data_IF_192843788056
#
_entry.id   IF_192843788056
#
_cell.length_a   1.000
_cell.length_b   1.000
_cell.length_c   1.000
_cell.angle_alpha   90.00
_cell.angle_beta   90.00
_cell.angle_gamma   90.00
#
_symmetry.space_group_name_H-M   'P 1'
#
loop_
_entity.id
_entity.type
_entity.pdbx_description
1 polymer ?
#
# COMPACT_ATOMS: atom_id res chain seq x y z
N UNK A 1 27.40 5.06 17.36
CA UNK A 1 26.01 4.39 16.64
C UNK A 1 24.78 3.84 17.60
N UNK A 2 24.17 2.65 17.13
CA UNK A 2 23.27 2.14 17.44
C UNK A 2 23.18 0.79 17.23
N UNK A 3 23.09 -0.53 18.16
CA UNK A 3 23.06 -1.49 18.31
C UNK A 3 21.80 -2.47 18.49
N UNK A 4 21.41 -3.22 17.45
CA UNK A 4 20.10 -3.96 18.15
C UNK A 4 20.89 -5.51 18.43
N UNK A 5 20.20 -5.69 19.96
CA UNK A 5 20.85 -7.36 20.43
C UNK A 5 19.58 -8.25 20.12
N UNK A 6 20.02 -9.14 20.29
CA UNK A 6 18.62 -10.62 20.52
C UNK A 6 17.68 -10.22 19.55
N UNK A 7 18.26 -9.88 18.21
CA UNK A 7 16.72 -10.13 17.38
C UNK A 7 16.68 -11.74 16.76
N UNK A 8 15.88 -11.56 15.91
CA UNK A 8 15.27 -12.56 15.09
C UNK A 8 15.21 -12.23 13.91
N UNK A 9 16.25 -12.44 12.52
CA UNK A 9 15.72 -11.97 11.28
C UNK A 9 15.61 -13.17 10.58
N UNK A 10 15.16 -13.35 9.00
CA UNK A 10 14.34 -14.32 8.43
C UNK A 10 15.54 -14.75 7.83
N UNK A 11 16.42 -16.04 7.59
CA UNK A 11 17.69 -16.09 6.85
C UNK A 11 16.97 -17.76 6.19
N UNK A 12 16.84 -17.61 4.90
CA UNK A 12 16.26 -19.10 4.07
C UNK A 12 15.19 -19.63 4.81
N UNK A 13 13.91 -18.80 4.94
CA UNK A 13 12.56 -19.39 5.74
C UNK A 13 12.66 -19.76 6.90
N UNK A 14 13.68 -19.34 7.57
CA UNK A 14 13.46 -19.71 8.97
C UNK A 14 14.07 -18.39 10.33
N UNK A 15 13.71 -18.60 11.69
CA UNK A 15 13.76 -17.42 12.26
C UNK A 15 15.44 -17.64 12.72
N UNK A 16 16.23 -16.56 12.44
CA UNK A 16 17.92 -16.92 13.29
C UNK A 16 18.06 -15.80 13.95
N UNK A 17 18.89 -15.83 15.54
CA UNK A 17 19.14 -14.63 16.18
C UNK A 17 20.09 -14.04 16.12
N UNK A 18 20.68 -12.79 15.96
CA UNK A 18 21.39 -12.22 15.43
C UNK A 18 21.52 -10.90 15.84
N UNK A 19 22.51 -9.96 16.32
CA UNK A 19 22.45 -8.53 16.84
C UNK A 19 23.01 -7.96 15.28
N UNK A 20 22.34 -6.38 15.38
CA UNK A 20 22.43 -5.72 14.25
C UNK A 20 23.05 -4.44 13.87
N UNK A 21 24.48 -4.29 13.62
CA UNK A 21 25.43 -2.92 14.35
C UNK A 21 24.78 -1.77 12.76
N UNK A 22 24.55 -0.73 13.50
CA UNK A 22 23.86 0.28 12.43
C UNK A 22 24.98 1.52 12.88
N UNK A 23 25.71 1.85 11.69
CA UNK A 23 26.32 3.16 11.55
C UNK A 23 26.15 4.45 10.48
N UNK A 24 25.16 5.35 11.04
CA UNK A 24 24.84 6.26 10.41
C UNK A 24 23.71 5.81 9.69
N UNK A 25 23.46 5.96 8.19
CA UNK A 25 22.07 5.69 7.80
C UNK A 25 21.98 3.56 7.45
N UNK A 26 23.06 3.23 7.52
CA UNK A 26 23.19 1.99 7.14
C UNK A 26 23.26 0.93 8.13
N UNK A 27 23.36 -0.82 7.82
CA UNK A 27 23.08 -1.59 8.34
C UNK A 27 24.94 -2.00 8.38
N UNK A 28 25.82 -1.69 9.02
CA UNK A 28 27.05 -2.13 9.15
C UNK A 28 27.76 -3.50 9.04
N UNK A 29 27.08 -3.97 10.11
CA UNK A 29 27.01 -5.59 10.25
C UNK A 29 25.66 -6.23 11.23
N UNK A 30 25.54 -7.69 10.42
CA UNK A 30 24.67 -8.50 11.02
C UNK A 30 25.80 -9.94 11.24
N UNK A 31 25.95 -10.03 12.78
CA UNK A 31 26.72 -11.22 13.46
C UNK A 31 25.40 -11.98 14.63
N UNK A 32 26.01 -12.92 15.12
CA UNK A 32 25.50 -13.77 15.53
C UNK A 32 25.57 -13.17 17.39
N UNK A 33 26.52 -12.66 17.18
CA UNK A 33 27.03 -11.57 18.40
C UNK A 33 27.82 -10.48 18.38
N UNK A 34 27.93 -8.94 18.37
CA UNK A 34 28.59 -8.08 18.30
C UNK A 34 28.58 -7.33 19.74
N UNK A 35 29.81 -7.28 20.14
CA UNK A 35 30.28 -6.32 22.03
C UNK A 35 30.19 -5.29 21.42
N UNK A 36 28.98 -4.84 22.76
CA UNK A 36 28.44 -3.32 22.55
C UNK A 36 29.48 -2.26 23.49
N UNK A 37 30.41 -1.21 22.45
CA UNK A 37 31.00 -0.16 23.61
C UNK A 37 30.19 0.48 23.90
N UNK A 38 30.74 1.68 25.12
CA UNK A 38 29.89 2.55 25.08
C UNK A 38 29.74 3.94 24.68
N UNK A 39 30.26 3.89 23.38
CA UNK A 39 29.36 5.12 22.71
C UNK A 39 28.55 4.53 21.79
N UNK A 40 28.05 3.43 22.14
CA UNK A 40 26.94 2.86 21.13
C UNK A 40 25.53 3.08 22.01
N UNK A 41 24.28 3.12 21.38
CA UNK A 41 23.03 3.00 21.67
C UNK A 41 22.53 1.64 21.36
N UNK A 42 21.82 0.82 22.89
CA UNK A 42 21.80 -0.52 22.82
C UNK A 42 20.09 -0.18 22.97
N UNK A 43 19.61 -0.79 21.85
CA UNK A 43 18.28 -1.24 21.50
C UNK A 43 18.29 -3.34 22.03
N UNK A 44 17.44 -3.54 22.88
CA UNK A 44 17.49 -4.74 23.08
C UNK A 44 16.07 -5.50 22.52
N UNK A 45 16.90 -6.04 21.46
CA UNK A 45 15.82 -6.69 20.51
C UNK A 45 14.21 -7.81 20.86
N UNK A 46 14.78 -8.35 22.43
CA UNK A 46 14.15 -9.14 23.39
C UNK A 46 13.66 -10.56 22.51
N UNK A 47 14.13 -11.44 21.33
CA UNK A 47 13.97 -12.51 20.55
C UNK A 47 12.89 -11.45 20.15
N UNK A 48 12.60 -10.70 19.16
CA UNK A 48 11.53 -10.28 18.87
C UNK A 48 12.04 -10.23 17.08
N UNK A 49 10.88 -10.43 16.15
CA UNK A 49 10.81 -10.34 14.77
C UNK A 49 11.42 -8.97 13.97
N UNK A 50 13.27 -8.88 13.39
CA UNK A 50 13.62 -7.98 12.86
C UNK A 50 13.14 -8.15 11.21
N UNK A 51 12.50 -6.84 10.76
CA UNK A 51 12.22 -7.28 9.07
C UNK A 51 13.20 -6.00 8.94
N UNK A 52 12.94 -6.20 7.11
CA UNK A 52 13.53 -4.65 6.32
C UNK A 52 12.08 -3.90 6.80
N UNK A 53 12.30 -3.11 6.82
CA UNK A 53 11.16 -1.79 6.31
C UNK A 53 10.15 -1.91 5.42
N UNK A 54 8.76 -2.16 5.73
CA UNK A 54 7.89 -2.37 4.55
C UNK A 54 7.97 -1.43 3.48
N UNK A 55 7.56 -1.58 2.47
CA UNK A 55 7.09 -0.55 0.92
C UNK A 55 5.67 -0.66 1.05
N UNK A 56 5.06 0.43 0.87
CA UNK A 56 3.38 0.38 0.51
C UNK A 56 3.51 1.15 -0.85
N UNK A 57 3.21 0.54 -1.79
CA UNK A 57 2.75 1.52 -2.93
C UNK A 57 1.68 1.93 -3.09
N UNK A 58 0.98 2.06 -2.48
CA UNK A 58 -0.42 2.83 -2.58
C UNK A 58 -1.27 3.55 -1.18
N UNK A 59 -0.72 4.75 -1.14
CA UNK A 59 -1.40 5.61 0.47
C UNK A 59 -2.06 6.75 0.18
N UNK A 60 -2.80 7.26 0.65
CA UNK A 60 -3.64 8.33 0.56
C UNK A 60 -3.42 9.18 2.15
N UNK A 61 -2.44 10.29 1.62
CA UNK A 61 -2.26 11.34 2.98
C UNK A 61 -3.03 12.31 2.99
N UNK A 62 -3.64 12.47 2.09
CA UNK A 62 -4.84 13.50 1.99
C UNK A 62 -4.22 15.16 1.89
N UNK A 63 -2.83 15.58 2.05
CA UNK A 63 -2.57 16.66 2.66
C UNK A 63 -1.61 17.08 1.31
N UNK A 64 -1.67 18.40 0.29
CA UNK A 64 -2.55 19.37 0.70
C UNK A 64 -3.89 19.00 0.35
N UNK A 65 -4.67 19.97 0.73
CA UNK A 65 -6.13 20.40 0.70
C UNK A 65 -7.67 19.28 2.09
N UNK A 66 -6.84 18.31 1.79
CA UNK A 66 -7.58 17.43 2.86
C UNK A 66 -6.87 17.06 4.13
N UNK A 67 -6.59 17.84 5.08
CA UNK A 67 -5.87 17.94 6.18
C UNK A 67 -6.75 17.19 7.47
N UNK A 68 -8.36 17.92 7.23
CA UNK A 68 -8.82 17.57 8.34
C UNK A 68 -8.93 15.88 8.52
N UNK A 69 -8.44 15.02 7.42
CA UNK A 69 -8.87 14.03 7.46
C UNK A 69 -7.60 13.32 7.95
N UNK A 70 -6.47 13.40 7.21
CA UNK A 70 -5.17 13.36 7.58
C UNK A 70 -3.70 14.42 6.89
N UNK A 71 -2.76 14.26 7.82
CA UNK A 71 -1.55 15.14 7.52
C UNK A 71 -0.41 14.36 6.97
N UNK A 72 0.75 14.91 6.03
CA UNK A 72 1.79 13.88 5.86
C UNK A 72 2.60 13.27 7.39
N UNK A 73 2.82 14.73 8.14
CA UNK A 73 3.13 14.03 9.58
C UNK A 73 1.87 12.89 9.85
N UNK A 74 0.95 13.12 10.13
CA UNK A 74 -0.12 12.06 11.01
C UNK A 74 -0.29 10.49 10.35
N UNK A 75 0.05 10.79 8.68
CA UNK A 75 -0.34 9.78 8.28
C UNK A 75 1.53 8.78 8.31
N UNK A 76 2.61 9.91 7.92
CA UNK A 76 3.62 9.31 7.95
C UNK A 76 4.01 8.52 9.26
N UNK A 77 3.77 9.13 10.47
CA UNK A 77 3.43 8.36 11.74
C UNK A 77 2.41 7.06 11.89
N UNK A 78 1.79 7.18 11.48
CA UNK A 78 0.67 5.80 11.30
C UNK A 78 1.25 4.49 10.52
N UNK A 79 1.81 5.01 9.38
CA UNK A 79 2.96 4.41 8.31
C UNK A 79 4.00 3.79 9.06
N UNK A 80 4.59 4.40 9.90
CA UNK A 80 5.53 4.06 10.88
C UNK A 80 5.41 2.79 12.03
N UNK A 81 4.17 3.39 12.33
CA UNK A 81 3.34 2.68 13.62
C UNK A 81 3.45 0.68 12.84
N UNK A 82 2.84 0.61 11.66
CA UNK A 82 2.66 -0.40 11.02
C UNK A 82 3.53 -1.24 10.45
N UNK A 83 5.09 -0.67 10.41
CA UNK A 83 5.96 -1.10 10.28
C UNK A 83 6.65 -0.68 8.87
N UNK A 84 5.85 0.49 8.21
CA UNK A 84 6.69 0.99 6.51
C UNK A 84 7.03 1.84 6.92
N UNK A 85 8.22 1.86 6.29
CA UNK A 85 9.70 2.98 6.30
C UNK A 85 9.95 3.58 4.39
N UNK A 86 8.82 3.31 3.62
CA UNK A 86 8.69 4.03 2.69
C UNK A 86 7.14 3.56 2.25
N UNK A 87 6.52 4.85 1.65
CA UNK A 87 4.97 4.93 1.52
C UNK A 87 4.93 5.42 -0.78
N UNK A 88 4.14 5.74 -1.17
CA UNK A 88 3.91 5.91 -2.58
C UNK A 88 2.10 6.88 -2.25
N UNK A 89 2.55 8.17 -2.13
CA UNK A 89 1.31 8.75 -1.82
C UNK A 89 0.90 9.01 -3.35
N UNK A 90 -1.21 8.67 -3.43
CA UNK A 90 -1.53 9.05 -4.57
C UNK A 90 -1.77 10.22 -4.86
N UNK A 91 -1.82 10.72 -5.91
CA UNK A 91 -2.16 12.11 -6.44
C UNK A 91 -3.20 12.91 -6.29
N UNK A 92 -4.41 12.13 -5.77
CA UNK A 92 -5.89 12.96 -5.75
C UNK A 92 -6.23 14.14 -4.22
N UNK A 93 -4.94 14.86 -4.13
CA UNK A 93 -4.70 16.09 -3.42
C UNK A 93 -5.27 17.29 -3.62
N UNK A 94 -5.16 18.04 -3.45
CA UNK A 94 -5.89 19.79 -3.87
C UNK A 94 -4.84 21.04 -3.37
N UNK A 95 -3.58 21.32 -4.23
CA UNK A 95 -3.91 20.80 -5.22
C UNK A 95 -3.61 19.83 -5.98
N UNK A 96 -3.26 19.01 -6.90
CA UNK A 96 -3.06 17.78 -7.79
C UNK A 96 -1.63 18.28 -7.92
N UNK A 97 -0.25 17.17 -7.87
CA UNK A 97 0.95 17.34 -8.07
C UNK A 97 0.70 16.76 -9.63
N UNK A 98 -0.03 17.81 -10.65
CA UNK A 98 0.24 18.27 -12.11
C UNK A 98 0.66 18.99 -13.14
N UNK A 99 2.14 19.40 -12.27
CA UNK A 99 3.01 20.64 -12.96
C UNK A 99 3.91 20.57 -11.62
N UNK A 100 4.92 21.61 -11.94
CA UNK A 100 6.54 21.43 -11.10
C UNK A 100 6.12 22.25 -10.22
N UNK A 101 5.53 23.13 -10.37
CA UNK A 101 5.40 23.96 -8.94
C UNK A 101 4.53 23.36 -7.74
N UNK A 102 3.13 22.30 -8.57
CA UNK A 102 2.53 21.80 -7.43
C UNK A 102 3.75 20.93 -6.76
N UNK A 103 4.51 19.82 -7.45
CA UNK A 103 5.41 19.04 -7.34
C UNK A 103 6.28 19.18 -6.24
N UNK A 104 7.28 20.73 -6.40
CA UNK A 104 8.03 21.12 -5.74
C UNK A 104 7.50 21.40 -4.11
N UNK A 105 6.00 22.15 -4.24
CA UNK A 105 5.36 22.38 -2.98
C UNK A 105 4.74 20.92 -2.44
N UNK A 106 4.96 20.07 -3.05
CA UNK A 106 4.68 18.93 -1.85
C UNK A 106 6.00 18.45 -1.47
N UNK A 107 6.76 18.09 -2.45
CA UNK A 107 8.57 17.82 -1.84
C UNK A 107 8.63 18.71 -0.74
N UNK A 108 8.27 19.55 -0.53
CA UNK A 108 8.50 20.86 0.49
C UNK A 108 7.94 20.55 1.64
N UNK A 109 6.59 20.06 1.10
CA UNK A 109 6.00 19.68 2.72
C UNK A 109 6.28 18.11 2.94
N UNK A 110 6.88 17.39 2.38
CA UNK A 110 7.54 15.94 2.57
C UNK A 110 8.89 16.22 3.57
N UNK A 111 9.34 17.19 2.83
CA UNK A 111 10.16 17.53 3.64
C UNK A 111 10.33 18.16 5.41
N UNK A 112 9.33 18.78 4.95
CA UNK A 112 9.13 19.38 6.61
C UNK A 112 8.76 18.84 7.62
N UNK A 113 7.99 17.46 7.16
CA UNK A 113 6.75 16.85 7.86
C UNK A 113 6.75 15.37 7.81
N UNK A 114 7.78 14.83 6.93
CA UNK A 114 7.50 13.49 6.90
C UNK A 114 8.07 12.80 8.01
N UNK A 115 7.73 11.58 8.39
CA UNK A 115 8.39 10.67 9.32
C UNK A 115 9.04 9.15 8.56
N UNK A 116 8.77 8.82 7.71
CA UNK A 116 9.24 7.96 6.89
C UNK A 116 9.34 8.20 5.46
N UNK A 117 10.32 7.52 4.20
CA UNK A 117 10.53 8.11 3.00
C UNK A 117 9.08 8.28 1.75
N UNK A 118 8.92 9.01 1.52
CA UNK A 118 7.59 9.19 0.74
C UNK A 118 8.27 9.95 -0.50
N UNK A 119 7.54 8.94 -1.48
CA UNK A 119 8.07 8.64 -3.30
C UNK A 119 6.08 9.30 -3.59
N UNK A 120 6.64 10.46 -3.69
CA UNK A 120 4.77 11.45 -4.73
C UNK A 120 4.57 10.58 -5.95
N UNK A 121 3.48 10.00 -5.86
CA UNK A 121 2.94 10.15 -7.25
C UNK A 121 2.68 11.29 -8.24
N UNK A 122 2.68 11.34 -9.77
CA UNK A 122 2.36 12.60 -10.29
C UNK A 122 1.20 12.09 -10.96
N UNK A 123 0.17 13.07 -11.38
CA UNK A 123 -1.24 12.81 -11.88
C UNK A 123 -0.26 12.57 -13.54
N UNK A 124 -1.80 11.44 -14.20
CA UNK A 124 -1.20 11.84 -15.35
C UNK A 124 -1.74 12.69 -16.34
N UNK A 125 -2.80 13.01 -15.86
CA UNK A 125 -3.69 14.62 -16.58
C UNK A 125 -4.05 15.81 -15.47
N UNK A 126 -4.04 16.99 -15.81
CA UNK A 126 -3.89 17.85 -15.35
C UNK A 126 -5.17 18.13 -14.37
N UNK A 127 -5.08 18.22 -13.21
CA UNK A 127 -6.02 18.17 -12.42
C UNK A 127 -6.86 17.12 -12.07
N UNK A 128 -6.30 15.85 -12.88
CA UNK A 128 -7.25 14.58 -12.69
C UNK A 128 -8.49 14.74 -13.90
N UNK A 129 -8.57 15.56 -14.77
CA UNK A 129 -9.49 15.80 -15.48
C UNK A 129 -9.74 14.55 -16.69
N UNK A 130 -8.31 14.17 -17.13
CA UNK A 130 -8.69 12.85 -17.67
C UNK A 130 -8.76 14.13 -19.47
N UNK A 131 -8.30 15.02 -19.55
CA UNK A 131 -8.37 16.08 -20.81
C UNK A 131 -7.37 16.51 -21.52
N UNK A 132 -6.05 16.54 -20.61
CA UNK A 132 -4.58 17.39 -21.20
C UNK A 132 -3.41 16.22 -20.04
N UNK A 133 -2.57 15.71 -20.72
CA UNK A 133 -1.51 15.11 -20.34
C UNK A 133 -0.56 16.40 -19.20
N UNK A 134 -0.21 16.36 -18.24
CA UNK A 134 0.68 16.99 -17.22
C UNK A 134 2.15 16.85 -18.52
N UNK A 135 3.18 17.34 -17.94
CA UNK A 135 4.75 17.39 -18.37
C UNK A 135 5.39 16.25 -18.11
N UNK A 136 5.14 14.78 -18.43
CA UNK A 136 5.54 13.98 -18.27
C UNK A 136 7.18 13.86 -17.61
N UNK A 137 7.91 14.81 -18.22
CA UNK A 137 9.51 14.94 -18.22
C UNK A 137 9.89 15.53 -17.15
N UNK A 138 8.75 16.86 -16.71
CA UNK A 138 9.01 17.60 -15.46
C UNK A 138 8.83 17.45 -14.74
N UNK A 139 7.83 16.60 -14.59
CA UNK A 139 7.59 15.73 -13.14
C UNK A 139 8.46 14.61 -12.96
N UNK A 140 9.34 13.88 -13.69
CA UNK A 140 10.43 12.94 -13.33
C UNK A 140 11.36 13.57 -13.05
N UNK A 141 11.83 14.32 -13.61
CA UNK A 141 12.95 15.71 -12.94
C UNK A 141 12.10 15.67 -11.42
N UNK A 142 11.64 16.31 -11.29
CA UNK A 142 10.85 16.73 -9.82
C UNK A 142 10.89 15.57 -8.91
N UNK A 143 11.21 14.23 -8.92
CA UNK A 143 11.07 12.90 -8.90
C UNK A 143 9.54 12.12 -8.33
N UNK A 144 8.88 12.64 -9.06
CA UNK A 144 7.86 11.45 -9.73
C UNK A 144 7.94 10.42 -9.38
N UNK A 145 7.16 9.39 -8.93
CA UNK A 145 7.67 7.90 -8.31
C UNK A 145 7.14 7.45 -9.45
N UNK A 146 5.99 7.15 -10.13
CA UNK A 146 5.07 7.15 -11.38
C UNK A 146 3.75 7.70 -11.38
N UNK A 147 3.32 7.74 -12.58
CA UNK A 147 2.43 8.70 -12.96
C UNK A 147 0.75 7.45 -13.11
N UNK A 148 -0.32 8.09 -12.36
CA UNK A 148 -1.69 7.89 -11.86
C UNK A 148 -2.78 9.47 -12.19
N UNK A 149 -3.73 8.82 -12.70
CA UNK A 149 -4.79 9.42 -12.30
C UNK A 149 -6.11 9.25 -10.94
N UNK A 150 -5.12 8.11 -10.26
CA UNK A 150 -5.91 7.52 -8.68
C UNK A 150 -7.26 8.15 -8.38
N UNK A 151 -8.71 7.56 -8.13
CA UNK A 151 -9.33 8.43 -7.64
C UNK A 151 -10.37 8.11 -8.94
N UNK A 152 -10.05 8.06 -10.34
CA UNK A 152 -11.16 8.00 -11.11
C UNK A 152 -9.91 7.56 -11.94
N UNK A 153 -11.09 6.78 -13.16
CA UNK A 153 -10.22 6.05 -14.32
C UNK A 153 -10.12 7.07 -15.52
N UNK A 154 -8.86 6.56 -16.42
CA UNK A 154 -8.77 7.35 -17.29
C UNK A 154 -9.65 6.60 -18.65
N UNK A 155 -10.63 7.25 -19.19
CA UNK A 155 -11.95 6.96 -19.65
C UNK A 155 -11.67 6.54 -21.73
N UNK A 156 -10.84 7.85 -21.81
CA UNK A 156 -10.84 7.91 -23.33
C UNK A 156 -9.54 6.50 -23.69
N UNK A 157 -9.02 6.05 -24.17
CA UNK A 157 -8.43 4.69 -24.65
C UNK A 157 -6.92 5.50 -25.57
N UNK A 158 -7.18 6.69 -26.41
CA UNK A 158 -6.50 7.27 -26.57
C UNK A 158 -5.73 8.30 -25.56
N UNK A 159 -5.89 8.41 -24.46
CA UNK A 159 -5.48 9.52 -23.43
C UNK A 159 -4.51 7.86 -22.82
N UNK A 160 -4.95 7.20 -22.71
CA UNK A 160 -3.64 6.53 -21.76
C UNK A 160 -3.12 5.83 -22.57
N UNK A 161 -3.38 5.58 -24.11
CA UNK A 161 -2.50 5.22 -24.91
C UNK A 161 -0.82 6.33 -24.80
N UNK A 162 -1.51 7.80 -25.24
CA UNK A 162 -0.17 8.12 -25.28
C UNK A 162 -0.09 8.67 -24.07
N UNK A 163 -0.38 8.56 -22.77
CA UNK A 163 -0.04 8.64 -21.66
C UNK A 163 1.15 7.58 -21.34
N UNK A 164 0.72 6.50 -21.84
CA UNK A 164 1.81 5.23 -21.92
C UNK A 164 3.24 5.21 -22.67
N UNK A 165 3.49 5.90 -23.77
CA UNK A 165 4.50 6.14 -24.87
C UNK A 165 4.82 7.34 -23.98
N UNK A 166 4.66 8.56 -23.26
CA UNK A 166 4.97 9.16 -22.39
C UNK A 166 5.90 8.69 -21.38
N UNK A 167 5.35 8.25 -20.52
CA UNK A 167 5.90 7.37 -19.18
C UNK A 167 7.15 6.68 -19.80
N UNK A 168 7.03 5.52 -20.73
CA UNK A 168 7.99 4.72 -21.46
C UNK A 168 9.08 5.71 -21.58
N UNK A 169 9.20 6.80 -21.97
CA UNK A 169 10.33 7.40 -22.85
C UNK A 169 10.83 7.87 -21.11
N UNK A 170 10.41 8.16 -20.29
CA UNK A 170 10.81 8.62 -18.92
C UNK A 170 11.41 7.44 -18.26
N UNK A 171 11.04 6.21 -18.45
CA UNK A 171 11.31 4.77 -17.90
C UNK A 171 10.39 4.60 -16.65
N UNK A 172 9.65 5.24 -16.46
CA UNK A 172 8.32 5.15 -15.59
C UNK A 172 7.16 4.26 -15.57
N UNK A 173 6.49 3.76 -15.00
CA UNK A 173 5.47 3.20 -15.21
C UNK A 173 3.59 3.80 -14.94
N UNK A 174 2.83 3.38 -15.54
CA UNK A 174 1.57 3.91 -15.63
C UNK A 174 0.96 3.02 -14.32
N UNK A 175 0.10 3.76 -13.40
CA UNK A 175 -0.41 3.10 -12.58
C UNK A 175 -1.65 3.29 -12.25
N UNK A 176 -3.10 2.47 -12.76
CA UNK A 176 -4.17 2.48 -12.37
C UNK A 176 -5.19 2.06 -11.75
N UNK A 177 -6.09 2.79 -11.15
CA UNK A 177 -7.30 2.84 -10.80
C UNK A 177 -8.19 2.74 -11.74
N UNK A 178 -8.86 1.06 -12.28
CA UNK A 178 -9.14 0.87 -13.26
C UNK A 178 -11.04 0.83 -12.70
N UNK A 179 -11.31 1.92 -13.64
CA UNK A 179 -12.73 2.22 -13.19
C UNK A 179 -13.55 2.74 -14.56
N UNK A 180 -14.29 1.59 -14.98
CA UNK A 180 -15.51 2.33 -15.82
C UNK A 180 -16.52 3.41 -15.75
N UNK A 181 -16.45 4.99 -15.97
CA UNK A 181 -17.21 5.23 -15.43
C UNK A 181 -19.34 5.06 -15.89
N UNK A 182 -19.24 4.46 -16.96
CA UNK A 182 -20.40 3.88 -17.37
C UNK A 182 -20.98 3.03 -16.82
N UNK A 183 -20.20 2.16 -16.30
CA UNK A 183 -20.39 0.92 -15.23
C UNK A 183 -20.58 1.01 -13.89
N UNK A 184 -20.26 1.88 -13.28
CA UNK A 184 -20.33 2.46 -11.71
C UNK A 184 -22.16 2.42 -11.72
N UNK A 185 -22.92 2.90 -12.15
CA UNK A 185 -24.47 3.01 -12.14
C UNK A 185 -24.29 3.45 -10.58
N UNK A 186 -23.95 4.80 -10.16
CA UNK A 186 -23.97 5.19 -9.01
C UNK A 186 -23.94 4.32 -7.49
N UNK A 187 -23.30 2.79 -7.34
CA UNK A 187 -23.01 1.77 -7.07
C UNK A 187 -22.36 2.08 -5.51
N UNK A 188 -22.11 1.89 -4.63
CA UNK A 188 -21.68 2.15 -3.19
C UNK A 188 -20.52 1.18 -2.39
N UNK A 189 -21.32 -0.60 -3.21
CA UNK A 189 -20.80 -1.82 -2.42
C UNK A 189 -20.28 -2.74 -3.80
N UNK A 190 -20.21 -3.68 -3.82
CA UNK A 190 -20.29 -4.93 -5.08
C UNK A 190 -22.00 -5.25 -5.58
N UNK A 191 -22.04 -5.32 -7.04
CA UNK A 191 -23.02 -5.91 -7.26
C UNK A 191 -23.34 -7.46 -6.94
N UNK A 192 -23.92 -7.60 -6.17
CA UNK A 192 -24.27 -9.30 -5.97
C UNK A 192 -25.38 -9.48 -4.37
N UNK A 193 -25.23 -10.66 -4.11
CA UNK A 193 -26.45 -10.93 -3.00
C UNK A 193 -26.31 -10.13 -2.03
N UNK A 194 -25.10 -9.13 -1.81
CA UNK A 194 -25.15 -8.46 -0.43
C UNK A 194 -25.92 -7.42 -0.80
N UNK A 195 -25.89 -6.42 -1.45
CA UNK A 195 -26.46 -5.42 -2.27
C UNK A 195 -27.84 -5.77 -2.38
N UNK A 196 -28.03 -6.39 -3.19
CA UNK A 196 -29.68 -6.89 -2.96
C UNK A 196 -30.47 -7.41 -1.68
N UNK A 197 -29.50 -7.59 -0.64
CA UNK A 197 -30.39 -7.82 0.61
C UNK A 197 -30.40 -6.24 1.28
N UNK A 198 -29.07 -5.87 1.37
CA UNK A 198 -29.73 -4.45 1.17
C UNK A 198 -30.60 -2.98 0.94
N UNK A 199 -30.69 -3.60 0.09
CA UNK A 199 -31.10 -2.66 -1.40
C UNK A 199 -30.28 -1.26 -1.18
N UNK A 200 -29.39 -1.37 -1.41
CA UNK A 200 -27.90 -0.91 -1.62
C UNK A 200 -27.16 -0.76 -3.51
N UNK A 201 -27.48 0.40 -3.92
CA UNK A 201 -26.65 -0.33 -5.59
C UNK A 201 -25.40 -0.48 -5.18
N UNK A 202 -25.39 -1.49 -6.73
CA UNK A 202 -23.97 -2.36 -6.44
C UNK A 202 -23.03 -1.67 -7.65
N UNK A 203 -22.05 -2.09 -7.63
CA UNK A 203 -20.73 -1.99 -8.89
C UNK A 203 -20.41 -3.23 -9.71
N UNK A 204 -20.80 -3.63 -10.74
CA UNK A 204 -20.58 -5.01 -11.07
C UNK A 204 -18.66 -5.10 -11.42
N UNK A 205 -18.51 -6.53 -11.29
CA UNK A 205 -17.10 -6.41 -11.51
C UNK A 205 -16.56 -6.06 -13.07
N UNK A 206 -17.29 -6.19 -13.44
CA UNK A 206 -17.28 -5.41 -15.39
C UNK A 206 -16.35 -3.97 -15.34
N UNK A 207 -17.42 -3.25 -14.55
CA UNK A 207 -16.70 -1.97 -13.70
C UNK A 207 -15.24 -1.73 -13.64
N UNK A 208 -14.38 -2.81 -13.20
CA UNK A 208 -12.77 -2.68 -13.00
C UNK A 208 -12.19 -3.65 -14.29
N UNK A 209 -12.75 -4.89 -14.96
CA UNK A 209 -12.04 -5.52 -15.32
C UNK A 209 -12.15 -5.29 -16.66
N UNK A 210 -12.70 -4.27 -17.59
CA UNK A 210 -12.63 -4.09 -18.69
C UNK A 210 -11.72 -3.11 -19.08
N UNK A 211 -11.39 -1.91 -18.14
CA UNK A 211 -10.18 -0.97 -18.30
C UNK A 211 -8.85 -1.86 -17.93
N UNK A 212 -8.98 -3.05 -16.82
CA UNK A 212 -7.36 -3.83 -17.28
C UNK A 212 -7.51 -4.37 -18.77
N UNK A 213 -8.44 -4.98 -19.14
CA UNK A 213 -8.24 -5.68 -20.79
C UNK A 213 -8.04 -4.73 -21.90
N UNK A 214 -8.39 -3.15 -21.79
CA UNK A 214 -8.31 -2.50 -22.74
C UNK A 214 -6.96 -2.09 -22.15
N UNK A 215 -5.85 -1.64 -20.80
CA UNK A 215 -4.81 -1.20 -21.04
C UNK A 215 -3.85 -2.14 -20.78
N UNK A 216 -3.94 -3.34 -20.94
CA UNK A 216 -3.14 -4.34 -20.80
C UNK A 216 -2.73 -4.30 -22.34
N UNK A 217 -3.13 -4.42 -23.26
CA UNK A 217 -3.16 -3.98 -24.81
C UNK A 217 -2.38 -3.01 -25.44
N UNK A 218 -2.59 -1.92 -24.71
CA UNK A 218 -2.29 -0.17 -24.49
C UNK A 218 -0.58 -0.47 -23.97
N UNK A 219 -0.58 -1.22 -23.21
CA UNK A 219 1.15 -1.42 -22.84
C UNK A 219 1.48 -2.29 -23.15
N UNK A 220 0.96 -3.58 -23.93
CA UNK A 220 1.96 -4.19 -25.31
C UNK A 220 2.08 -3.34 -26.51
N UNK A 221 1.24 -2.74 -26.68
CA UNK A 221 1.21 -1.89 -27.85
C UNK A 221 2.64 -0.99 -27.90
N UNK A 222 2.51 -0.16 -26.94
CA UNK A 222 3.74 0.78 -26.30
C UNK A 222 4.93 0.44 -25.44
N UNK A 223 4.96 -1.00 -24.90
CA UNK A 223 5.84 -1.28 -24.17
C UNK A 223 5.78 -0.62 -22.85
N UNK A 224 5.16 -0.03 -22.77
CA UNK A 224 5.27 0.86 -21.04
C UNK A 224 5.05 -0.47 -20.00
N UNK A 225 5.34 -0.34 -18.89
CA UNK A 225 5.57 -1.46 -17.73
C UNK A 225 4.06 -0.25 -17.01
N UNK A 226 3.06 -1.36 -16.82
CA UNK A 226 1.63 -0.60 -16.79
C UNK A 226 1.21 -1.79 -15.49
N UNK A 227 1.12 -1.12 -14.31
CA UNK A 227 0.39 -1.26 -12.79
C UNK A 227 -0.88 -1.04 -12.22
N UNK A 228 -1.80 -2.57 -12.25
CA UNK A 228 -3.01 -2.59 -11.60
C UNK A 228 -3.13 -2.28 -10.42
N UNK A 229 -3.93 -1.02 -9.44
CA UNK A 229 -4.07 -0.82 -8.45
C UNK A 229 -4.98 -2.17 -7.94
N UNK A 230 -5.00 -2.47 -6.54
CA UNK A 230 -6.03 -2.71 -5.81
C UNK A 230 -6.93 -3.90 -6.70
N UNK A 231 -6.87 -4.98 -6.78
CA UNK A 231 -7.05 -5.70 -7.72
C UNK A 231 -8.51 -6.61 -6.97
N UNK A 232 -9.74 -6.31 -7.24
CA UNK A 232 -10.81 -7.26 -6.74
C UNK A 232 -11.86 -8.08 -7.39
N UNK A 233 -11.17 -8.55 -8.64
CA UNK A 233 -12.31 -9.13 -9.41
C UNK A 233 -11.51 -10.48 -9.59
N UNK A 234 -12.37 -11.58 -9.72
CA UNK A 234 -11.68 -12.86 -10.56
C UNK A 234 -11.33 -12.66 -12.22
N UNK A 235 -12.31 -11.59 -12.83
CA UNK A 235 -12.20 -11.33 -13.66
C UNK A 235 -10.70 -10.94 -14.34
N UNK A 236 -10.11 -9.81 -13.40
CA UNK A 236 -9.35 -8.78 -13.26
C UNK A 236 -7.80 -9.62 -13.49
N UNK A 237 -7.75 -10.66 -12.12
CA UNK A 237 -6.86 -11.79 -11.63
C UNK A 237 -6.50 -12.66 -13.35
N UNK A 238 -7.43 -12.70 -14.06
CA UNK A 238 -7.23 -13.70 -15.23
C UNK A 238 -6.92 -12.78 -16.39
N UNK A 239 -7.36 -11.40 -16.97
CA UNK A 239 -6.78 -10.58 -17.40
C UNK A 239 -5.64 -10.40 -17.27
N UNK A 240 -4.60 -10.01 -16.23
CA UNK A 240 -3.73 -9.76 -15.41
C UNK A 240 -2.81 -10.98 -15.97
N UNK A 241 -3.30 -12.36 -15.87
CA UNK A 241 -2.40 -13.56 -15.54
C UNK A 241 -2.25 -13.77 -17.13
N UNK A 242 -3.56 -13.90 -18.08
CA UNK A 242 -3.10 -13.88 -19.88
C UNK A 242 -2.01 -12.87 -20.34
N UNK A 243 -2.19 -11.93 -19.55
CA UNK A 243 -1.34 -10.79 -19.96
C UNK A 243 0.03 -11.21 -19.64
N UNK A 244 0.39 -11.14 -18.62
CA UNK A 244 1.58 -11.88 -18.26
C UNK A 244 2.12 -12.84 -19.14
N UNK A 245 1.48 -13.82 -19.34
CA UNK A 245 1.35 -14.93 -19.94
C UNK A 245 1.63 -14.46 -21.89
N UNK A 246 1.48 -13.43 -22.12
CA UNK A 246 1.89 -13.39 -23.35
C UNK A 246 3.28 -12.45 -23.09
N UNK A 247 3.92 -12.08 -22.22
CA UNK A 247 4.55 -11.70 -22.01
C UNK A 247 4.64 -9.53 -21.95
N UNK A 248 3.87 -9.37 -21.81
CA UNK A 248 3.29 -8.02 -21.93
C UNK A 248 3.70 -7.38 -19.81
N UNK A 249 4.22 -6.32 -19.97
CA UNK A 249 5.04 -6.19 -18.94
C UNK A 249 4.07 -5.09 -18.10
N UNK A 250 3.15 -6.15 -17.34
CA UNK A 250 2.01 -5.99 -16.35
C UNK A 250 2.30 -6.38 -15.18
N UNK A 251 1.81 -5.61 -14.26
CA UNK A 251 1.88 -5.86 -12.91
C UNK A 251 0.88 -5.49 -11.74
N UNK A 252 0.59 -5.83 -10.73
CA UNK A 252 -0.77 -5.71 -10.01
C UNK A 252 -0.64 -6.31 -8.62
N UNK A 253 -1.14 -5.06 -7.94
CA UNK A 253 -1.21 -5.22 -6.36
C UNK A 253 -2.94 -5.25 -6.13
N UNK A 254 -2.62 -6.04 -4.27
CA UNK A 254 -4.06 -6.70 -3.58
C UNK A 254 -3.85 -5.81 -2.34
N UNK A 255 -5.09 -5.76 -1.67
CA UNK A 255 -5.05 -4.78 -0.59
C UNK A 255 -5.65 -6.01 0.63
N UNK A 256 -5.30 -6.20 1.86
CA UNK A 256 -4.83 -6.67 3.16
C UNK A 256 -6.99 -6.84 3.07
N UNK A 257 -7.61 -5.55 2.92
CA UNK A 257 -8.71 -6.15 3.04
C UNK A 257 -9.65 -6.87 2.11
N UNK A 258 -9.32 -6.86 0.97
CA UNK A 258 -9.47 -8.02 -0.71
C UNK A 258 -9.58 -9.19 0.06
N UNK A 259 -7.89 -9.40 0.68
CA UNK A 259 -7.65 -10.82 0.98
C UNK A 259 -8.68 -11.24 2.05
N UNK A 260 -8.94 -10.50 3.10
CA UNK A 260 -9.44 -10.83 3.94
C UNK A 260 -10.88 -10.88 4.26
N UNK A 261 -11.66 -10.11 3.47
CA UNK A 261 -13.10 -10.08 3.38
C UNK A 261 -14.41 -10.15 2.33
N UNK A 262 -15.41 -10.50 2.31
CA UNK A 262 -15.89 -9.83 1.03
C UNK A 262 -17.34 -9.75 1.56
N UNK A 263 -18.30 -9.61 0.82
CA UNK A 263 -19.30 -9.02 0.03
C UNK A 263 -20.32 -9.71 1.62
N UNK A 264 -20.32 -11.15 1.99
CA UNK A 264 -20.90 -11.59 3.34
C UNK A 264 -20.66 -11.13 4.52
N UNK A 265 -19.16 -10.31 4.51
CA UNK A 265 -19.03 -9.97 5.98
C UNK A 265 -19.54 -8.38 6.35
N UNK A 266 -20.07 -7.98 4.86
CA UNK A 266 -20.71 -6.45 5.40
C UNK A 266 -22.44 -6.81 6.18
N UNK A 267 -22.03 -6.24 7.52
CA UNK A 267 -22.99 -6.31 8.14
C UNK A 267 -24.56 -5.59 8.24
N UNK A 268 -24.34 -4.78 7.52
CA UNK A 268 -25.55 -4.18 7.04
C UNK A 268 -25.39 -2.34 6.29
N UNK A 269 -26.34 -1.55 6.30
CA UNK A 269 -25.87 -0.11 5.80
C UNK A 269 -24.55 0.49 6.63
N UNK A 270 -23.28 0.19 6.46
CA UNK A 270 -22.52 0.65 7.14
C UNK A 270 -21.39 1.27 6.66
N UNK A 271 -21.04 2.38 6.29
CA UNK A 271 -19.89 3.08 5.93
C UNK A 271 -18.41 2.48 6.16
N UNK A 272 -18.22 1.77 7.32
CA UNK A 272 -17.35 1.62 7.55
C UNK A 272 -16.38 0.21 6.92
N UNK A 273 -17.46 -0.30 5.87
CA UNK A 273 -17.14 -1.31 4.66
C UNK A 273 -17.75 -0.84 3.48
N UNK A 274 -17.43 0.49 3.07
CA UNK A 274 -17.25 1.04 2.20
C UNK A 274 -16.24 1.39 1.70
N UNK A 275 -15.30 0.99 0.65
CA UNK A 275 -14.12 1.04 0.06
C UNK A 275 -14.16 0.82 -1.43
N UNK A 276 -13.35 1.27 -2.02
CA UNK A 276 -13.53 1.10 -3.76
C UNK A 276 -11.91 1.05 -4.71
N UNK A 277 -12.14 -0.37 -4.93
CA UNK A 277 -12.75 -1.36 -5.28
C UNK A 277 -13.79 -2.19 -3.98
N UNK A 278 -15.01 -2.30 -3.96
CA UNK A 278 -15.59 -2.69 -3.20
C UNK A 278 -15.39 -4.34 -2.73
N UNK A 279 -15.37 -5.17 -1.75
CA UNK A 279 -15.30 -6.43 -1.07
C UNK A 279 -16.83 -6.86 -1.94
N UNK A 280 -16.19 -7.74 -3.02
CA UNK A 280 -16.51 -8.75 -3.82
C UNK A 280 -17.03 -10.05 -3.42
N UNK A 281 -17.62 -10.84 -3.66
CA UNK A 281 -18.14 -12.16 -3.44
C UNK A 281 -17.01 -13.31 -3.05
N UNK A 282 -17.24 -14.02 -2.27
CA UNK A 282 -16.02 -15.47 -1.72
C UNK A 282 -15.40 -15.55 -3.03
N UNK A 283 -15.74 -16.31 -4.44
CA UNK A 283 -15.42 -16.53 -5.87
C UNK A 283 -14.04 -15.54 -5.83
N UNK A 284 -14.29 -14.32 -5.67
CA UNK A 284 -13.25 -12.91 -6.18
C UNK A 284 -12.17 -13.28 -4.99
N UNK A 285 -12.81 -13.05 -4.02
CA UNK A 285 -11.73 -13.14 -3.03
C UNK A 285 -10.48 -14.65 -2.97
N UNK A 286 -11.27 -15.95 -3.58
CA UNK A 286 -10.52 -16.95 -3.98
C UNK A 286 -9.44 -16.65 -5.17
N UNK A 287 -9.97 -16.01 -5.80
CA UNK A 287 -9.02 -15.90 -7.29
C UNK A 287 -8.01 -14.41 -6.41
N UNK A 288 -8.41 -13.73 -5.91
CA UNK A 288 -7.47 -13.13 -5.50
C UNK A 288 -6.29 -13.64 -4.35
N UNK A 289 -6.38 -14.49 -4.01
CA UNK A 289 -5.30 -15.28 -3.03
C UNK A 289 -4.57 -16.34 -3.80
N UNK A 290 -5.48 -16.97 -5.05
CA UNK A 290 -4.28 -18.13 -5.98
C UNK A 290 -3.66 -16.95 -6.75
N UNK A 291 -3.97 -15.96 -7.14
CA UNK A 291 -3.53 -14.72 -8.09
C UNK A 291 -2.31 -14.54 -7.59
N UNK A 292 -2.65 -14.36 -5.67
CA UNK A 292 -1.28 -13.60 -4.94
C UNK A 292 -0.05 -14.53 -4.97
N UNK A 293 -0.76 -16.11 -4.82
CA UNK A 293 0.04 -17.27 -4.88
C UNK A 293 0.64 -17.70 -5.80
N UNK A 294 0.11 -17.34 -6.95
CA UNK A 294 1.05 -18.17 -8.64
C UNK A 294 1.50 -16.72 -9.26
N UNK A 295 1.87 -15.82 -8.31
CA UNK A 295 2.52 -14.47 -9.39
C UNK A 295 1.92 -13.36 -9.84
N UNK A 296 0.57 -13.80 -10.24
CA UNK A 296 0.06 -13.14 -11.63
C UNK A 296 -0.40 -11.66 -10.52
N UNK A 297 -0.40 -11.76 -9.37
CA UNK A 297 -0.63 -10.48 -8.56
C UNK A 297 1.01 -10.26 -7.86
N UNK A 298 1.68 -9.32 -7.44
CA UNK A 298 3.16 -9.13 -7.16
C UNK A 298 3.33 -9.33 -6.20
N UNK A 299 2.45 -8.07 -5.93
CA UNK A 299 2.55 -7.58 -3.94
C UNK A 299 1.23 -6.72 -3.52
N UNK A 300 1.69 -6.68 -2.25
CA UNK A 300 0.30 -6.04 -1.27
C UNK A 300 0.81 -4.63 -1.15
N UNK A 301 -0.56 -4.16 -1.41
CA UNK A 301 -0.48 -2.72 -1.04
C UNK A 301 -1.69 -1.93 -0.52
N UNK A 302 -1.67 -1.19 0.58
CA UNK A 302 -3.09 -1.26 1.66
C UNK A 302 -4.01 -0.41 1.37
N UNK A 303 -4.02 0.75 0.18
CA UNK A 303 -4.74 1.61 -0.07
C UNK A 303 -5.43 2.42 1.33
N UNK A 304 -4.11 3.07 1.85
CA UNK A 304 -4.24 3.64 3.04
C UNK A 304 -5.60 4.97 2.85
N UNK A 305 -6.61 4.59 3.44
CA UNK A 305 -7.31 6.11 2.71
C UNK A 305 -8.19 6.69 3.82
N UNK A 306 -7.79 7.33 4.76
CA UNK A 306 -8.32 8.13 6.17
C UNK A 306 -9.50 9.08 5.56
N UNK A 307 -10.40 8.88 6.34
CA UNK A 307 -11.85 9.59 6.29
C UNK A 307 -12.31 9.73 7.70
N UNK A 308 -12.95 11.61 8.10
CA UNK A 308 -13.46 12.06 9.15
C UNK A 308 -14.27 11.01 9.30
N UNK A 309 -14.60 11.21 11.04
CA UNK A 309 -15.60 10.13 11.49
C UNK A 309 -17.33 10.22 11.18
N UNK A 310 -17.07 12.28 11.06
CA UNK A 310 -18.36 12.73 10.41
C UNK A 310 -19.05 12.16 9.23
N UNK A 311 -18.25 11.91 8.13
CA UNK A 311 -18.01 11.77 7.25
C UNK A 311 -18.84 10.17 6.81
N UNK A 312 -17.84 9.20 7.47
CA UNK A 312 -18.15 7.89 7.68
C UNK A 312 -19.41 7.32 8.70
N UNK A 313 -19.91 8.42 9.38
CA UNK A 313 -21.07 8.00 10.11
C UNK A 313 -22.27 8.07 9.04
N UNK A 314 -22.29 8.32 8.04
CA UNK A 314 -23.27 8.41 6.44
C UNK A 314 -23.27 7.14 6.14
N UNK A 315 -24.81 7.15 5.52
CA UNK A 315 -24.63 5.45 4.73
C UNK A 315 -24.01 5.35 4.08
N UNK A 316 -24.04 4.00 3.48
CA UNK A 316 -23.23 4.38 2.44
C UNK A 316 -23.14 4.66 0.86
N UNK A 317 -24.68 5.26 0.51
CA UNK A 317 -24.86 5.87 -0.91
C UNK A 317 -24.53 7.33 -0.61
N UNK A 318 -23.68 7.19 0.81
CA UNK A 318 -23.42 9.21 0.69
C UNK A 318 -22.06 9.47 1.04
N UNK A 319 -21.98 8.37 2.09
CA UNK A 319 -20.08 8.15 2.95
C UNK A 319 -19.56 8.08 1.55
N UNK A 320 -18.08 8.34 1.83
CA UNK A 320 -16.80 8.39 0.73
C UNK A 320 -16.46 7.14 1.37
N UNK A 321 -15.85 6.35 -0.11
CA UNK A 321 -15.10 5.43 -0.32
C UNK A 321 -13.75 5.45 0.39
N UNK A 322 -13.19 4.61 1.23
CA UNK A 322 -11.83 4.56 1.98
C UNK A 322 -11.97 3.80 3.15
N UNK A 323 -10.57 3.24 3.57
CA UNK A 323 -10.54 2.67 4.64
C UNK A 323 -9.10 3.26 5.27
N UNK A 324 -8.65 3.36 6.19
CA UNK A 324 -7.66 3.15 6.78
C UNK A 324 -6.64 1.98 7.44
N UNK A 325 -5.38 1.29 6.32
CA UNK A 325 -4.78 0.17 6.30
C UNK A 325 -3.62 0.27 6.96
N UNK A 326 -2.91 1.12 6.89
CA UNK A 326 -1.52 1.05 7.33
C UNK A 326 -0.79 0.63 8.84
N UNK A 327 -1.81 0.46 10.04
CA UNK A 327 -1.41 0.10 11.04
C UNK A 327 -1.65 -0.56 11.41
N UNK A 328 -3.02 -1.72 10.48
CA UNK A 328 -3.15 -3.07 10.75
C UNK A 328 -2.98 -4.01 9.81
N UNK A 329 -2.31 -3.75 8.58
CA UNK A 329 -2.17 -4.79 7.74
C UNK A 329 -1.11 -5.87 7.79
N UNK A 330 0.47 -5.60 8.17
CA UNK A 330 0.61 -6.82 9.06
C UNK A 330 0.11 -7.30 10.04
N UNK A 331 -0.40 -7.02 10.76
CA UNK A 331 -0.65 -7.93 12.27
C UNK A 331 -2.06 -8.56 11.77
N UNK A 332 -3.43 -8.36 10.37
CA UNK A 332 -4.18 -9.21 9.97
C UNK A 332 -3.57 -10.05 9.65
N UNK A 333 -2.65 -9.59 8.06
CA UNK A 333 -2.39 -10.52 7.69
C UNK A 333 -1.31 -11.56 8.18
N UNK A 334 -0.70 -11.34 9.08
CA UNK A 334 -0.11 -12.61 9.94
C UNK A 334 -0.82 -13.10 11.00
N UNK A 335 -1.69 -12.82 11.26
CA UNK A 335 -2.87 -13.74 12.05
C UNK A 335 -3.84 -14.94 11.56
N UNK A 336 -3.74 -14.14 10.25
CA UNK A 336 -5.20 -15.10 9.14
C UNK A 336 -4.64 -15.97 8.69
N UNK A 337 -2.75 -15.43 7.70
CA UNK A 337 -2.16 -16.58 7.02
C UNK A 337 -1.15 -16.45 7.58
N UNK A 338 -0.35 -16.48 8.22
CA UNK A 338 0.97 -16.78 8.74
C UNK A 338 0.36 -17.31 9.86
N UNK A 339 -0.03 -17.12 11.16
CA UNK A 339 -0.46 -18.09 12.61
C UNK A 339 -1.29 -18.95 12.13
N UNK A 340 -2.42 -18.81 11.46
CA UNK A 340 -3.07 -19.96 10.93
C UNK A 340 -2.40 -21.61 9.98
N UNK A 341 -1.07 -20.82 9.59
CA UNK A 341 -0.24 -21.82 8.54
C UNK A 341 -0.53 -22.21 7.59
N UNK A 342 -1.05 -21.41 6.71
CA UNK A 342 -1.93 -20.92 5.21
C UNK A 342 -0.50 -20.24 4.09
N UNK A 343 0.09 -19.44 4.89
CA UNK A 343 1.55 -18.35 4.16
C UNK A 343 2.54 -19.02 5.44
N UNK A 344 3.71 -18.70 4.74
CA UNK A 344 5.11 -18.66 5.49
C UNK A 344 5.35 -16.90 5.45
N UNK A 345 5.87 -16.43 6.88
CA UNK A 345 6.45 -15.46 7.38
C UNK A 345 7.20 -14.90 6.24
N UNK A 346 8.05 -15.69 5.65
CA UNK A 346 9.04 -15.16 4.59
C UNK A 346 7.93 -14.64 3.45
N UNK A 347 6.80 -15.11 2.80
CA UNK A 347 5.87 -14.91 1.80
C UNK A 347 5.30 -13.60 2.02
N UNK A 348 4.68 -13.33 3.31
CA UNK A 348 4.31 -12.09 3.63
C UNK A 348 5.04 -10.96 3.84
N UNK A 349 6.21 -11.08 4.62
CA UNK A 349 7.49 -10.06 4.09
C UNK A 349 7.96 -9.95 3.06
N UNK A 350 7.90 -10.84 2.14
CA UNK A 350 8.25 -10.49 0.91
C UNK A 350 7.05 -9.85 -0.17
N UNK A 351 5.81 -9.91 0.16
CA UNK A 351 4.79 -9.63 -0.21
C UNK A 351 4.64 -7.17 0.02
N UNK A 352 5.43 -7.14 1.48
CA UNK A 352 5.77 -6.06 1.42
C UNK A 352 7.08 -5.31 1.27
N UNK A 353 7.74 -6.02 1.39
CA UNK A 353 8.95 -5.97 0.66
C UNK A 353 10.03 -5.70 -0.43
N UNK A 354 10.33 -6.77 -0.74
CA UNK A 354 11.07 -6.92 -2.12
C UNK A 354 10.36 -7.37 -3.48
N UNK A 355 9.02 -7.86 -3.10
CA UNK A 355 7.53 -8.02 -4.48
C UNK A 355 7.53 -6.57 -4.30
N UNK A 356 7.25 -5.25 -4.69
CA UNK A 356 7.00 -3.61 -4.11
C UNK A 356 8.09 -3.34 -4.68
N UNK A 357 9.09 -3.73 -3.80
CA UNK A 357 10.61 -3.32 -4.20
C UNK A 357 11.14 -3.47 -6.12
N UNK A 358 11.10 -4.56 -6.36
CA UNK A 358 11.35 -5.37 -7.43
C UNK A 358 10.12 -5.09 -8.46
N UNK A 359 8.71 -4.64 -8.25
CA UNK A 359 7.87 -4.28 -9.13
C UNK A 359 8.50 -2.79 -9.96
N UNK A 360 8.64 -2.38 -8.63
CA UNK A 360 9.06 -0.59 -9.09
C UNK A 360 10.74 -0.10 -8.99
N UNK A 361 11.14 -1.33 -9.09
CA UNK A 361 12.94 -1.18 -9.40
C UNK A 361 13.69 -0.14 -8.32
N UNK A 362 12.90 -0.06 -7.10
CA UNK A 362 13.38 0.16 -5.87
C UNK A 362 14.69 -0.20 -5.20
N UNK A 363 15.18 0.53 -4.31
CA UNK A 363 16.47 0.11 -3.87
C UNK A 363 16.00 -0.20 -2.23
N UNK A 364 14.85 -0.81 -1.76
CA UNK A 364 14.63 -1.04 -0.56
C UNK A 364 13.79 -2.51 -0.40
N UNK A 365 13.44 -2.85 1.26
CA UNK A 365 12.93 -4.17 1.17
C UNK A 365 14.03 -4.88 1.39
N UNK A 366 14.94 -4.88 2.02
CA UNK A 366 15.96 -5.45 2.02
C UNK A 366 16.35 -5.24 3.27
N UNK A 367 17.32 -6.51 4.45
CA UNK A 367 18.11 -6.43 5.74
C UNK A 367 19.31 -7.25 5.21
N UNK A 368 20.12 -6.25 4.92
CA UNK A 368 21.66 -6.84 4.54
C UNK A 368 22.62 -5.86 4.99
N UNK A 369 23.83 -6.32 4.81
CA UNK A 369 24.97 -5.25 5.01
C UNK A 369 25.75 -4.71 4.47
N UNK A 370 25.17 -2.72 4.33
CA UNK A 370 25.55 -2.21 3.33
C UNK A 370 24.31 -1.17 2.84
N UNK A 371 23.21 -1.80 2.86
CA UNK A 371 21.75 -1.36 3.03
C UNK A 371 21.21 -0.63 3.84
N UNK A 372 20.52 0.14 3.56
CA UNK A 372 19.76 1.58 4.33
C UNK A 372 19.19 0.52 5.69
N UNK A 373 19.67 1.03 6.41
CA UNK A 373 18.88 0.61 7.96
C UNK A 373 17.23 1.00 8.11
N UNK A 374 16.89 0.86 7.24
CA UNK A 374 15.10 0.69 7.20
C UNK A 374 14.25 -0.31 7.45
N UNK A 375 14.13 -0.20 8.77
CA UNK A 375 13.79 -2.12 9.90
C UNK A 375 12.68 -1.46 10.46
N UNK A 376 12.27 -2.92 10.80
CA UNK A 376 10.95 -2.70 11.80
C UNK A 376 11.06 -4.05 12.57
N UNK A 377 11.18 -3.72 13.94
CA UNK A 377 10.94 -4.55 14.93
C UNK A 377 9.33 -5.14 15.50
N UNK A 378 9.37 -6.25 15.70
CA UNK A 378 7.92 -6.94 15.28
C UNK A 378 8.01 -8.27 16.27
N UNK A 379 6.62 -7.78 17.06
CA UNK A 379 6.09 -8.60 18.52
C UNK A 379 5.34 -9.97 17.67
N UNK A 380 5.54 -11.02 17.65
CA UNK A 380 4.84 -11.91 16.54
C UNK A 380 4.38 -12.96 18.09
N UNK A 381 4.29 -12.57 19.02
CA UNK A 381 4.14 -13.69 20.02
C UNK A 381 2.72 -13.11 20.93
N UNK A 382 2.59 -12.01 21.44
CA UNK A 382 1.56 -10.89 22.25
C UNK A 382 0.30 -11.03 21.39
N UNK A 383 -1.13 -11.23 21.88
CA UNK A 383 -1.98 -10.84 21.43
C UNK A 383 -2.69 -9.68 21.52
N UNK A 384 -3.15 -8.98 20.26
CA UNK A 384 -3.15 -6.98 20.75
C UNK A 384 -4.42 -6.94 20.46
N UNK A 385 -5.73 -6.20 20.30
CA UNK A 385 -6.73 -5.49 20.01
C UNK A 385 -6.36 -4.43 19.39
N UNK A 386 -7.24 -4.62 18.22
CA UNK A 386 -6.80 -2.86 17.29
C UNK A 386 -8.00 -2.48 17.76
N UNK A 387 -7.64 -1.34 18.22
CA UNK A 387 -8.56 -0.40 18.66
C UNK A 387 -8.43 1.13 17.94
N UNK A 388 -9.39 2.28 18.32
CA UNK A 388 -9.18 3.03 17.36
C UNK A 388 -8.43 4.40 18.25
N UNK A 389 -8.57 4.40 19.46
CA UNK A 389 -7.77 5.17 20.64
C UNK A 389 -5.96 4.82 20.00
N UNK A 390 -6.09 3.73 19.62
CA UNK A 390 -4.43 3.64 19.04
C UNK A 390 -3.86 4.02 18.50
N UNK A 391 -5.04 4.18 17.45
CA UNK A 391 -4.11 4.62 16.01
C UNK A 391 -3.51 6.55 16.04
N UNK A 392 -2.30 6.76 15.58
CA UNK A 392 -1.72 7.56 14.95
C UNK A 392 -2.05 8.46 13.60
N UNK A 393 -2.83 7.47 12.62
CA UNK A 393 -3.69 8.23 12.10
C UNK A 393 -4.85 8.76 12.22
N UNK A 394 -5.05 10.46 12.03
CA UNK A 394 -6.39 11.19 12.46
C UNK A 394 -7.09 10.39 12.42
N UNK A 395 -7.29 9.84 11.47
CA UNK A 395 -8.75 8.48 11.22
C UNK A 395 -8.54 7.33 11.59
N UNK A 396 -9.87 6.78 11.98
CA UNK A 396 -10.34 5.68 12.48
C UNK A 396 -11.50 4.93 11.73
N UNK A 397 -11.34 5.00 10.26
CA UNK A 397 -12.25 4.61 9.72
C UNK A 397 -11.77 2.66 8.84
N UNK A 398 -11.90 1.89 9.79
CA UNK A 398 -11.66 0.64 9.47
C UNK A 398 -12.68 -0.20 9.77
N UNK A 399 -13.18 -1.47 9.74
CA UNK A 399 -14.38 -2.13 9.73
C UNK A 399 -13.40 -3.11 10.76
N UNK A 400 -12.23 -3.26 11.22
CA UNK A 400 -11.19 -3.94 11.94
C UNK A 400 -11.24 -3.92 13.54
N UNK A 401 -11.53 -3.05 13.71
CA UNK A 401 -11.75 -2.86 15.13
C UNK A 401 -12.04 -3.99 16.30
N UNK A 402 -11.13 -4.10 17.02
CA UNK A 402 -12.21 -4.85 18.22
C UNK A 402 -11.55 -6.30 17.59
N UNK A 403 -10.89 -6.80 16.72
CA UNK A 403 -10.04 -7.84 16.36
C UNK A 403 -8.98 -8.21 16.92
N UNK A 404 -8.08 -9.55 17.46
CA UNK A 404 -7.50 -9.67 17.79
C UNK A 404 -6.44 -10.28 17.35
N UNK A 405 -5.27 -9.82 17.10
CA UNK A 405 -4.08 -9.95 16.30
C UNK A 405 -2.42 -10.08 16.62
N UNK A 406 -1.88 -10.57 16.38
CA UNK A 406 -0.55 -11.39 16.12
C UNK A 406 -0.01 -10.02 15.37
N UNK A 407 1.79 -10.02 15.96
CA UNK A 407 2.61 -9.09 14.94
C UNK A 407 2.24 -7.79 14.72
N UNK A 408 2.76 -7.52 15.74
CA UNK A 408 2.39 -6.14 15.77
C UNK A 408 3.86 -5.03 16.30
N UNK A 409 4.14 -4.74 14.91
CA UNK A 409 5.07 -3.95 15.28
C UNK A 409 4.82 -2.97 16.33
N UNK A 410 6.46 -3.15 16.83
CA UNK A 410 7.22 -2.27 18.10
C UNK A 410 7.78 -0.87 18.26
N UNK A 411 8.87 -1.31 17.10
CA UNK A 411 9.68 -0.49 16.87
C UNK A 411 10.10 0.07 15.15
N UNK A 412 10.10 1.35 14.39
CA UNK A 412 10.44 1.45 13.43
C UNK A 412 11.55 2.02 12.93
N UNK A 413 12.58 2.35 12.38
CA UNK A 413 13.13 2.78 12.00
C UNK A 413 13.28 2.85 10.63
N UNK A 414 14.14 4.61 10.06
CA UNK A 414 13.79 4.73 8.82
C UNK A 414 15.57 5.43 8.66
N UNK A 415 16.46 5.26 7.72
CA UNK A 415 17.63 5.41 7.55
C UNK A 415 18.56 5.79 8.75
N UNK A 416 18.76 4.93 9.92
CA UNK A 416 18.91 4.54 11.13
C UNK A 416 18.32 5.50 12.44
N UNK A 417 17.72 6.25 11.78
CA UNK A 417 16.86 7.10 13.18
C UNK A 417 15.30 6.71 12.93
N UNK A 418 15.07 6.32 14.35
CA UNK A 418 13.69 5.86 15.11
C UNK A 418 12.83 6.51 14.96
N UNK A 419 11.78 5.90 14.06
CA UNK A 419 10.63 6.81 13.97
C UNK A 419 8.92 6.43 14.86
N UNK A 420 9.24 5.33 14.93
CA UNK A 420 8.14 5.02 15.75
C UNK A 420 8.78 3.96 16.89
N UNK A 421 8.29 3.95 18.53
CA UNK A 421 8.80 3.03 18.99
C UNK A 421 7.27 2.71 20.20
N UNK A 422 6.73 1.74 19.90
CA UNK A 422 5.54 1.32 21.16
C UNK A 422 6.00 1.11 22.67
N UNK A 423 5.24 1.69 23.42
CA UNK A 423 5.09 1.33 24.94
C UNK A 423 5.74 -0.16 25.37
N UNK A 424 5.87 -1.09 24.33
CA UNK A 424 6.44 -2.16 24.54
C UNK A 424 7.74 -2.86 23.86
N UNK A 425 8.22 -1.28 23.28
CA UNK A 425 9.28 -1.96 22.31
C UNK A 425 10.83 -2.13 23.37
#
# INVERSE_FOLDING_TARGET
>A
MKLIKNAQILEAGSLKKVDVLIEGKKVKQIAPAIEATDDMIVIDAKGQFLAPGFVDVHVHLREPGGEHKETIETGTLAVARGGFTTVCPMPNTKPVPDSVENMERLNQLISDNAHVRVLPYAAITERQAGKQHVDFKALTEEGAFAFTDDGVGVQEAAMMYEAMQKAKEQGKAIVAHCEDNSLIYGGAMHEGKRSAELGIPGIPNICESVQIARDVLLSEATGCHYHVCHVSTKESVRVIRDAKRAGIHVTAEVTPHHLLLTEDDVPGDNAMYKMNPPLRSQADKEALIEGLLDGTIDCIATDHAPHAADEKAQTMTRAPFGIVGSETAFPLLYTHYVKTGEWTLQQLVDYLTIKPAETFNLPYGRLAEGELADLTLINLEDEFEIKAEDFLSKASNTPFLGEKVYGNPVLTMVEGDIRYEGDHA
#
